data_IF_002264151231
#
_entry.id   IF_002264151231
#
_cell.length_a   1.000
_cell.length_b   1.000
_cell.length_c   1.000
_cell.angle_alpha   90.00
_cell.angle_beta   90.00
_cell.angle_gamma   90.00
#
_symmetry.space_group_name_H-M   'P 1'
#
loop_
_entity.id
_entity.type
_entity.pdbx_description
1 polymer ?
#
# COMPACT_ATOMS: atom_id res chain seq x y z
N UNK A 1 12.16 -44.31 19.44
CA UNK A 1 13.07 -42.48 18.94
C UNK A 1 12.01 -41.03 18.30
N UNK A 2 12.22 -40.72 19.36
CA UNK A 2 11.55 -39.46 18.79
C UNK A 2 12.56 -38.41 17.82
N UNK A 3 12.29 -38.65 16.29
CA UNK A 3 12.00 -37.99 15.51
C UNK A 3 12.80 -36.25 15.17
N UNK A 4 13.22 -35.81 16.20
CA UNK A 4 14.01 -34.57 16.02
C UNK A 4 14.31 -33.90 14.77
N UNK A 5 13.13 -33.08 14.27
CA UNK A 5 13.98 -32.48 13.21
C UNK A 5 13.98 -31.43 13.71
N UNK A 6 15.24 -31.38 13.64
CA UNK A 6 16.24 -30.41 13.97
C UNK A 6 16.50 -29.75 15.62
N UNK A 7 15.92 -30.65 16.44
CA UNK A 7 16.05 -30.25 17.85
C UNK A 7 14.89 -29.33 18.54
N UNK A 8 13.76 -29.33 17.72
CA UNK A 8 12.34 -28.48 18.29
C UNK A 8 11.79 -29.91 18.76
N UNK A 9 10.77 -29.05 19.65
CA UNK A 9 9.27 -29.52 20.23
C UNK A 9 8.80 -30.07 19.18
N UNK A 10 7.75 -31.00 18.85
CA UNK A 10 7.10 -31.34 17.89
C UNK A 10 6.03 -30.04 17.13
N UNK A 11 5.44 -29.75 17.83
CA UNK A 11 4.83 -27.96 17.83
C UNK A 11 5.79 -26.56 17.18
N UNK A 12 6.78 -26.76 17.91
CA UNK A 12 7.99 -25.39 17.11
C UNK A 12 8.32 -25.96 15.89
N UNK A 13 8.83 -27.52 15.57
CA UNK A 13 8.83 -27.78 14.22
C UNK A 13 7.67 -27.56 12.96
N UNK A 14 6.99 -27.85 13.61
CA UNK A 14 5.18 -27.25 12.30
C UNK A 14 5.46 -26.26 12.48
N UNK A 15 5.86 -25.37 13.21
CA UNK A 15 5.65 -23.51 12.95
C UNK A 15 6.26 -23.54 11.82
N UNK A 16 7.80 -23.70 12.48
CA UNK A 16 9.12 -23.00 12.08
C UNK A 16 9.08 -23.97 10.68
N UNK A 17 8.87 -25.12 10.03
CA UNK A 17 8.63 -25.83 8.95
C UNK A 17 7.21 -25.11 7.93
N UNK A 18 5.83 -24.86 8.72
CA UNK A 18 5.37 -23.40 7.91
C UNK A 18 5.82 -22.08 7.45
N UNK A 19 6.47 -21.80 8.16
CA UNK A 19 7.45 -20.64 8.29
C UNK A 19 8.53 -20.22 7.10
N UNK A 20 8.63 -21.81 6.64
CA UNK A 20 9.98 -21.56 5.68
C UNK A 20 8.98 -21.73 4.09
N UNK A 21 7.79 -22.07 4.27
CA UNK A 21 6.97 -22.01 2.90
C UNK A 21 6.73 -20.89 2.34
N UNK A 22 6.59 -20.38 1.34
CA UNK A 22 6.46 -19.63 0.40
C UNK A 22 5.40 -18.55 0.77
N UNK A 23 4.86 -17.06 1.37
CA UNK A 23 3.93 -16.80 2.23
C UNK A 23 3.92 -15.70 1.25
N UNK A 24 2.80 -15.14 0.57
CA UNK A 24 2.39 -14.10 -0.47
C UNK A 24 2.44 -13.03 0.63
N UNK A 25 2.93 -11.65 0.15
CA UNK A 25 3.25 -10.55 0.85
C UNK A 25 1.67 -9.73 1.26
N UNK A 26 1.80 -8.93 2.40
CA UNK A 26 0.61 -7.98 2.63
C UNK A 26 -0.41 -7.76 1.41
N UNK A 27 0.89 -6.67 0.59
CA UNK A 27 0.26 -6.60 -0.42
C UNK A 27 -1.36 -7.20 -1.14
N UNK A 28 -0.27 -8.53 -1.82
CA UNK A 28 -1.00 -9.37 -2.50
C UNK A 28 -2.47 -9.80 -1.60
N UNK A 29 -2.03 -10.07 -0.37
CA UNK A 29 -3.25 -10.69 -0.03
C UNK A 29 -4.18 -9.42 0.33
N UNK A 30 -4.06 -8.51 0.11
CA UNK A 30 -5.26 -7.31 0.30
C UNK A 30 -5.89 -6.80 -1.15
N UNK A 31 -4.83 -7.20 -2.05
CA UNK A 31 -5.05 -6.94 -3.35
C UNK A 31 -6.59 -8.14 -3.92
N UNK A 32 -6.12 -9.05 -3.78
CA UNK A 32 -6.65 -10.59 -3.86
C UNK A 32 -8.02 -10.43 -3.03
N UNK A 33 -8.22 -9.43 -1.63
CA UNK A 33 -9.22 -9.10 -0.73
C UNK A 33 -10.11 -7.79 -1.51
N UNK A 34 -9.48 -7.45 -2.36
CA UNK A 34 -10.31 -6.38 -3.46
C UNK A 34 -11.19 -6.81 -4.10
N UNK A 35 -10.32 -7.92 -5.17
CA UNK A 35 -10.97 -8.77 -6.14
C UNK A 35 -12.32 -9.65 -5.92
N UNK A 36 -11.78 -10.06 -4.16
CA UNK A 36 -13.18 -11.06 -3.78
C UNK A 36 -14.04 -11.00 -2.77
N UNK A 37 -13.85 -9.34 -2.25
CA UNK A 37 -14.62 -8.78 -1.18
C UNK A 37 -15.34 -7.71 -1.42
N UNK A 38 -15.31 -6.41 -0.58
CA UNK A 38 -15.57 -5.67 -1.00
C UNK A 38 -14.30 -4.79 -1.55
N UNK A 39 -14.21 -3.38 -2.18
CA UNK A 39 -13.46 -3.31 -2.80
C UNK A 39 -12.79 -1.88 -1.78
N UNK A 40 -14.17 -1.15 -1.28
CA UNK A 40 -13.50 -0.66 -0.63
C UNK A 40 -13.49 -1.03 1.19
N UNK A 41 -13.90 -1.47 1.51
CA UNK A 41 -13.55 -2.20 2.70
C UNK A 41 -12.91 -4.12 2.94
N UNK A 42 -11.74 -4.07 3.07
CA UNK A 42 -11.02 -5.83 2.52
C UNK A 42 -11.03 -6.20 3.91
N UNK A 43 -11.09 -5.68 5.43
CA UNK A 43 -11.70 -6.38 6.54
C UNK A 43 -11.73 -7.16 6.89
N UNK A 44 -13.12 -7.37 6.50
CA UNK A 44 -13.97 -8.46 6.38
C UNK A 44 -13.48 -9.83 6.47
N UNK A 45 -13.03 -10.11 5.00
CA UNK A 45 -12.91 -11.03 4.25
C UNK A 45 -11.32 -11.48 4.63
N UNK A 46 -10.71 -10.59 4.72
CA UNK A 46 -9.05 -10.85 5.56
C UNK A 46 -8.64 -11.09 6.77
N UNK A 47 -9.68 -10.64 8.01
CA UNK A 47 -9.98 -10.89 8.83
C UNK A 47 -10.23 -12.33 9.40
N UNK A 48 -11.16 -13.12 8.68
CA UNK A 48 -11.59 -13.79 8.47
C UNK A 48 -10.47 -15.23 8.30
N UNK A 49 -9.82 -14.71 7.38
CA UNK A 49 -8.68 -15.99 6.49
C UNK A 49 -7.21 -15.96 7.14
N UNK A 50 -6.51 -14.51 7.79
CA UNK A 50 -5.84 -14.78 7.92
C UNK A 50 -5.33 -13.97 9.24
N UNK A 51 -4.17 -13.93 9.92
CA UNK A 51 -4.09 -14.03 11.19
C UNK A 51 -3.65 -12.45 11.10
N UNK A 52 -4.14 -11.03 11.00
CA UNK A 52 -4.15 -9.95 10.61
C UNK A 52 -3.88 -9.12 11.99
N UNK A 53 -2.92 -8.48 12.51
CA UNK A 53 -2.84 -7.01 13.32
C UNK A 53 -4.09 -6.00 13.16
N UNK A 54 -5.15 -6.13 13.99
CA UNK A 54 -5.81 -4.88 13.55
C UNK A 54 -5.42 -3.53 13.65
N UNK A 55 -4.40 -3.61 14.12
CA UNK A 55 -3.41 -2.25 14.54
C UNK A 55 -2.60 -1.74 13.47
N UNK A 56 -1.98 -2.94 13.22
CA UNK A 56 -1.03 -2.29 11.51
C UNK A 56 -2.24 -2.48 10.60
N UNK A 57 -3.32 -3.44 10.18
CA UNK A 57 -3.73 -3.49 8.99
C UNK A 57 -4.25 -2.13 7.97
N UNK A 58 -4.59 -1.01 9.33
CA UNK A 58 -5.27 0.57 8.33
C UNK A 58 -3.70 1.19 7.34
N UNK A 59 -2.60 0.98 8.54
CA UNK A 59 -1.20 1.14 7.55
C UNK A 59 -0.97 0.81 6.46
N UNK A 60 -1.37 -1.09 6.45
CA UNK A 60 -1.18 -1.71 5.46
C UNK A 60 -2.05 -1.18 4.16
N UNK A 61 -3.43 -1.31 4.68
CA UNK A 61 -4.55 -1.13 3.77
C UNK A 61 -4.21 0.66 2.71
N UNK A 62 -3.72 1.28 3.61
CA UNK A 62 -3.27 2.83 3.06
C UNK A 62 -2.07 2.55 2.12
N UNK A 63 -1.30 1.92 2.61
CA UNK A 63 0.38 1.45 1.94
C UNK A 63 -0.08 0.77 0.16
N UNK A 64 -1.33 0.49 0.10
CA UNK A 64 -1.63 -0.60 -1.10
C UNK A 64 -2.48 0.02 -2.05
N UNK A 65 -2.91 1.52 -1.52
CA UNK A 65 -3.76 2.59 -2.30
C UNK A 65 -2.97 3.03 -3.69
N UNK A 66 -3.32 3.57 -4.99
CA UNK A 66 -2.83 3.84 -5.88
C UNK A 66 -3.01 5.93 -5.09
N UNK A 67 -2.25 6.54 -5.60
CA UNK A 67 -2.13 8.04 -5.78
C UNK A 67 -1.81 8.51 -6.63
N UNK A 68 -2.72 9.63 -6.55
CA UNK A 68 -2.39 10.42 -7.73
C UNK A 68 -1.21 11.07 -8.02
N UNK A 69 -0.18 10.57 -9.12
CA UNK A 69 0.92 10.92 -9.94
C UNK A 69 1.32 12.00 -10.32
N UNK A 70 2.32 12.96 -10.37
CA UNK A 70 2.98 14.32 -10.96
C UNK A 70 2.10 14.56 -11.54
N UNK A 71 1.74 13.84 -12.74
CA UNK A 71 1.05 14.25 -14.19
C UNK A 71 -0.02 14.12 -14.05
N UNK A 72 -0.63 13.18 -13.13
CA UNK A 72 -2.77 13.50 -12.66
C UNK A 72 -2.74 14.31 -11.84
N UNK A 73 -2.08 15.00 -11.15
CA UNK A 73 -2.51 16.41 -10.06
C UNK A 73 -1.86 17.73 -11.17
N UNK A 74 -0.99 17.24 -12.14
CA UNK A 74 -0.79 18.65 -13.19
C UNK A 74 -1.83 18.50 -14.07
N UNK A 75 -1.98 17.60 -14.60
CA UNK A 75 -3.45 17.15 -15.47
C UNK A 75 -5.01 18.12 -15.13
N UNK A 76 -4.81 17.27 -13.23
CA UNK A 76 -5.89 18.09 -12.55
C UNK A 76 -6.48 19.43 -12.74
N UNK A 77 -4.99 20.19 -12.45
CA UNK A 77 -4.72 21.64 -12.13
C UNK A 77 -5.26 22.36 -13.79
N UNK A 78 -4.40 21.73 -14.60
CA UNK A 78 -4.68 22.33 -16.37
C UNK A 78 -6.12 22.29 -16.36
N UNK A 79 -6.92 21.26 -16.09
CA UNK A 79 -8.11 21.30 -16.20
C UNK A 79 -9.37 21.87 -15.46
N UNK A 80 -8.64 22.77 -14.36
CA UNK A 80 -8.84 23.84 -13.37
C UNK A 80 -10.14 22.96 -12.71
N UNK A 81 -9.58 22.01 -11.99
CA UNK A 81 -10.22 20.92 -11.14
C UNK A 81 -9.82 21.04 -9.78
N UNK A 82 -8.37 21.57 -10.19
CA UNK A 82 -7.66 22.08 -8.70
C UNK A 82 -7.18 22.56 -9.09
N UNK A 83 -6.87 24.41 -7.52
CA UNK A 83 -6.08 25.10 -7.81
C UNK A 83 -4.72 25.03 -7.04
N UNK A 84 -4.14 26.17 -7.25
CA UNK A 84 -2.35 25.75 -6.99
C UNK A 84 -2.19 25.93 -5.64
N UNK A 85 -3.36 26.18 -4.48
CA UNK A 85 -2.93 25.53 -3.23
C UNK A 85 -3.27 24.11 -3.24
N UNK A 86 -3.84 23.53 -4.11
CA UNK A 86 -4.15 22.18 -4.01
C UNK A 86 -3.11 21.72 -4.86
N UNK A 87 -2.60 21.99 -5.99
CA UNK A 87 -1.43 20.89 -6.43
C UNK A 87 -0.43 21.36 -5.47
N UNK A 88 0.00 22.45 -4.94
CA UNK A 88 1.12 22.36 -4.12
C UNK A 88 0.55 21.28 -2.74
N UNK A 89 -0.13 21.21 -2.25
CA UNK A 89 -0.72 20.19 -0.93
C UNK A 89 -0.43 18.74 -1.65
N UNK A 90 -0.44 18.48 -2.91
CA UNK A 90 -0.94 17.02 -3.20
C UNK A 90 0.95 16.86 -3.93
N UNK A 91 1.34 17.54 -4.73
CA UNK A 91 2.92 17.44 -5.08
C UNK A 91 3.64 17.32 -3.32
N UNK A 92 2.99 17.76 -2.28
CA UNK A 92 3.85 17.82 -1.42
C UNK A 92 3.56 16.51 -0.48
N UNK A 93 2.52 15.53 -0.96
CA UNK A 93 1.81 14.56 -0.47
C UNK A 93 2.57 13.43 -1.20
N UNK A 94 3.10 13.85 -2.56
CA UNK A 94 3.99 12.58 -3.28
C UNK A 94 5.40 12.61 -3.13
N UNK A 95 5.96 13.25 -2.49
CA UNK A 95 7.00 13.64 -1.83
C UNK A 95 7.90 14.31 -2.49
N UNK A 96 7.92 15.81 -3.22
CA UNK A 96 8.00 16.67 -3.85
C UNK A 96 8.69 17.49 -2.49
N UNK A 97 10.22 17.77 -2.74
CA UNK A 97 10.92 18.80 -1.42
C UNK A 97 9.97 21.00 -1.82
N UNK A 98 10.27 21.71 -0.73
CA UNK A 98 9.47 22.75 -0.66
C UNK A 98 9.86 23.67 -2.03
N UNK A 99 10.87 23.00 -2.13
CA UNK A 99 11.86 24.18 -3.75
C UNK A 99 11.80 23.08 -4.64
N UNK A 100 11.38 22.33 -5.09
CA UNK A 100 11.39 21.74 -6.23
C UNK A 100 9.61 21.69 -6.33
N UNK A 101 8.98 21.80 -5.49
CA UNK A 101 7.29 22.31 -5.84
C UNK A 101 7.12 23.36 -6.96
N UNK A 102 7.68 24.48 -6.44
CA UNK A 102 7.69 25.73 -7.36
C UNK A 102 8.60 25.41 -8.61
N UNK A 103 9.16 24.49 -8.72
CA UNK A 103 10.10 24.49 -10.38
C UNK A 103 8.72 22.71 -11.33
N UNK A 104 8.10 22.32 -10.37
CA UNK A 104 7.15 21.54 -10.59
C UNK A 104 6.08 21.92 -11.23
N UNK A 105 4.99 23.08 -10.39
CA UNK A 105 3.99 23.89 -10.37
C UNK A 105 4.26 24.66 -11.97
N UNK A 106 5.30 25.21 -12.53
CA UNK A 106 5.97 25.88 -13.85
C UNK A 106 6.21 24.84 -14.19
N UNK A 107 6.68 23.45 -14.77
CA UNK A 107 6.36 21.98 -15.37
C UNK A 107 5.40 22.35 -16.12
N UNK A 108 3.71 22.00 -15.17
CA UNK A 108 2.54 22.14 -15.51
C UNK A 108 1.75 22.92 -16.55
N UNK A 109 2.57 23.80 -16.66
CA UNK A 109 2.22 24.60 -17.33
C UNK A 109 2.92 25.30 -19.21
N UNK A 110 3.90 24.48 -19.34
CA UNK A 110 4.62 23.77 -20.59
C UNK A 110 3.62 22.91 -21.63
N UNK A 111 2.83 23.16 -22.19
CA UNK A 111 2.33 22.16 -23.22
C UNK A 111 2.89 23.00 -24.70
N UNK A 112 3.41 21.87 -25.62
CA UNK A 112 3.80 22.37 -26.75
C UNK A 112 2.29 22.45 -27.68
#
# INVERSE_FOLDING_TARGET
>A
MVSDKQGFKDIEGELYYESTKPFLTIPDIILWARYHGDADDTWPILSERFDISPIDYPLWDWMTKQRLSTLDVHTLHRRGLIDNVELFNHLAQIGWSPTDRVLMSELGWLVP
#
